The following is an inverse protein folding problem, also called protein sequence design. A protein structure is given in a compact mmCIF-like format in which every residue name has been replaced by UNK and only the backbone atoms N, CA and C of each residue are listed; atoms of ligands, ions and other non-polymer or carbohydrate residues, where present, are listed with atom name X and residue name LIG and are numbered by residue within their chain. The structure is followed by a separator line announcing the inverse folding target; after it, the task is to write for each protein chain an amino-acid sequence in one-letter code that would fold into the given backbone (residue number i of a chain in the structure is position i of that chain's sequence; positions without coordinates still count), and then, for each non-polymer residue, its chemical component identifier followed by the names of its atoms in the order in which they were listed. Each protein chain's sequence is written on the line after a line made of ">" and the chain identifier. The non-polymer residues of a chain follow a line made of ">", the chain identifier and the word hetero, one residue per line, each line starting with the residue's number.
data_IF_258102786352
#
_entry.id   IF_258102786352
#
_cell.length_a   1.000
_cell.length_b   1.000
_cell.length_c   1.000
_cell.angle_alpha   90.00
_cell.angle_beta   90.00
_cell.angle_gamma   90.00
#
_symmetry.space_group_name_H-M   'P 1'
#
loop_
_entity.id
_entity.type
_entity.pdbx_description
1 polymer ?
#
# COMPACT_ATOMS: atom_id res chain seq x y z
N UNK A 1 -40.69 -24.49 28.96
CA UNK A 1 -39.70 -24.29 28.65
C UNK A 1 -39.70 -23.09 27.47
N UNK A 2 -40.66 -22.56 27.47
CA UNK A 2 -41.01 -20.88 26.53
C UNK A 2 -39.59 -20.02 27.02
N UNK A 3 -39.60 -19.60 28.72
CA UNK A 3 -38.79 -18.73 29.33
C UNK A 3 -37.51 -19.13 29.29
N UNK A 4 -36.56 -19.79 28.06
CA UNK A 4 -34.97 -19.90 28.17
C UNK A 4 -35.15 -19.23 26.03
N UNK A 5 -35.95 -19.38 25.67
CA UNK A 5 -35.79 -19.13 23.94
C UNK A 5 -36.46 -17.89 23.98
N UNK A 6 -36.93 -16.84 24.58
CA UNK A 6 -37.26 -15.48 24.93
C UNK A 6 -35.68 -14.69 25.40
N UNK A 7 -34.63 -15.22 26.11
CA UNK A 7 -33.63 -14.83 26.52
C UNK A 7 -32.44 -15.09 25.78
N UNK A 8 -32.43 -16.25 24.26
CA UNK A 8 -31.21 -16.19 23.88
C UNK A 8 -30.67 -15.59 22.80
N UNK A 9 -29.32 -14.55 22.81
CA UNK A 9 -29.00 -13.54 21.96
C UNK A 9 -28.14 -14.54 20.95
N UNK A 10 -28.51 -14.00 19.84
CA UNK A 10 -26.81 -14.14 18.90
C UNK A 10 -26.27 -13.41 18.42
N UNK A 11 -25.56 -13.40 18.19
CA UNK A 11 -23.63 -12.03 17.91
C UNK A 11 -23.26 -12.74 16.12
N UNK A 12 -23.41 -11.96 15.66
CA UNK A 12 -22.32 -12.41 14.07
C UNK A 12 -22.22 -11.16 13.94
N UNK A 13 -20.41 -10.97 13.36
CA UNK A 13 -20.00 -10.09 12.75
C UNK A 13 -20.20 -10.15 11.41
N UNK A 14 -20.48 -9.00 10.62
CA UNK A 14 -20.42 -8.93 9.00
C UNK A 14 -20.12 -7.79 8.40
N UNK A 15 -18.84 -8.15 7.29
CA UNK A 15 -18.81 -7.14 6.42
C UNK A 15 -20.01 -6.67 5.75
N UNK A 16 -20.90 -7.36 5.39
CA UNK A 16 -22.20 -6.61 4.02
C UNK A 16 -22.56 -5.76 4.28
N UNK A 17 -22.48 -4.57 4.83
CA UNK A 17 -23.13 -3.64 5.26
C UNK A 17 -21.52 -2.13 5.74
N UNK A 18 -22.19 -1.24 5.15
CA UNK A 18 -21.59 -0.02 5.25
C UNK A 18 -22.08 1.36 5.98
N UNK A 19 -23.62 0.74 6.75
CA UNK A 19 -24.03 1.74 7.69
C UNK A 19 -25.07 1.12 8.67
N UNK A 20 -25.07 1.57 9.41
CA UNK A 20 -26.20 1.12 10.73
C UNK A 20 -27.39 0.86 10.28
N UNK A 21 -27.95 1.56 9.36
CA UNK A 21 -29.05 1.44 9.11
C UNK A 21 -29.72 -0.01 8.20
N UNK A 22 -28.24 -0.37 7.07
CA UNK A 22 -28.77 -1.74 6.35
C UNK A 22 -28.36 -2.45 7.32
N UNK A 23 -27.40 -2.85 8.68
CA UNK A 23 -27.25 -3.66 9.20
C UNK A 23 -28.47 -4.36 9.94
N UNK A 24 -29.14 -2.99 10.80
CA UNK A 24 -30.91 -3.17 11.25
C UNK A 24 -31.18 -3.95 10.37
N UNK A 25 -31.50 -3.37 9.31
CA UNK A 25 -32.63 -4.05 8.26
C UNK A 25 -32.24 -5.45 8.33
N UNK A 26 -31.09 -5.78 8.10
CA UNK A 26 -30.99 -6.74 7.93
C UNK A 26 -30.51 -8.12 9.37
N UNK A 27 -29.86 -7.35 10.46
CA UNK A 27 -30.34 -7.82 11.63
C UNK A 27 -31.57 -8.57 12.03
N UNK A 28 -32.87 -7.30 11.21
CA UNK A 28 -34.02 -7.20 11.58
C UNK A 28 -34.71 -8.97 11.22
N UNK A 29 -34.49 -8.73 9.83
CA UNK A 29 -34.85 -9.98 8.93
C UNK A 29 -34.38 -11.32 9.21
N UNK A 30 -33.54 -11.43 9.82
CA UNK A 30 -32.68 -12.48 10.35
C UNK A 30 -33.32 -13.02 11.62
N UNK A 31 -33.54 -12.06 12.62
CA UNK A 31 -34.42 -12.90 13.43
C UNK A 31 -35.51 -12.64 13.60
N UNK A 32 -36.74 -11.77 12.29
CA UNK A 32 -37.98 -12.16 11.96
C UNK A 32 -37.64 -13.93 11.96
N UNK A 33 -36.59 -14.12 10.66
CA UNK A 33 -36.51 -15.11 9.79
C UNK A 33 -36.43 -16.94 11.00
N UNK A 34 -35.57 -16.30 12.47
CA UNK A 34 -35.15 -17.12 13.11
C UNK A 34 -36.83 -17.83 14.11
N UNK A 35 -37.43 -16.15 14.10
CA UNK A 35 -38.69 -17.12 14.84
C UNK A 35 -39.88 -17.59 13.51
N UNK A 36 -39.77 -17.22 12.19
CA UNK A 36 -40.67 -17.92 11.17
C UNK A 36 -40.19 -19.07 11.30
N UNK A 37 -39.20 -19.88 11.40
CA UNK A 37 -38.76 -21.04 11.55
C UNK A 37 -39.88 -21.80 12.29
N UNK A 38 -40.02 -21.50 13.71
CA UNK A 38 -40.80 -21.87 14.51
C UNK A 38 -42.52 -22.03 14.70
N UNK A 39 -42.59 -21.10 13.12
CA UNK A 39 -44.07 -20.89 12.94
C UNK A 39 -44.35 -21.81 11.66
N UNK A 40 -43.37 -22.37 10.80
CA UNK A 40 -43.97 -23.31 10.25
C UNK A 40 -44.57 -24.85 10.67
N UNK A 41 -45.74 -24.79 9.47
CA UNK A 41 -46.51 -25.69 10.41
C UNK A 41 -46.90 -27.10 8.83
N UNK A 42 -46.91 -28.02 9.85
CA UNK A 42 -46.96 -29.32 8.48
C UNK A 42 -48.36 -29.73 8.64
N UNK A 43 -49.03 -30.17 7.34
CA UNK A 43 -50.52 -30.48 7.47
C UNK A 43 -50.30 -31.82 6.10
N UNK A 44 -51.01 -32.74 5.90
CA UNK A 44 -51.44 -33.70 5.09
C UNK A 44 -52.96 -33.32 4.84
N UNK A 45 -53.42 -34.01 3.25
CA UNK A 45 -54.57 -34.12 2.61
C UNK A 45 -54.80 -34.82 1.46
N UNK A 46 -55.94 -34.43 0.58
CA UNK A 46 -55.96 -34.85 -0.52
C UNK A 46 -56.32 -33.73 -1.66
N UNK A 47 -56.48 -32.80 -1.56
CA UNK A 47 -56.30 -32.03 -2.17
C UNK A 47 -55.39 -31.29 -2.66
N UNK A 48 -55.63 -32.10 -4.34
CA UNK A 48 -54.11 -31.79 -5.06
C UNK A 48 -54.11 -30.48 -5.46
N UNK A 49 -54.74 -29.32 -5.44
CA UNK A 49 -54.47 -27.58 -6.19
C UNK A 49 -54.27 -27.79 -5.47
N UNK A 50 -53.46 -27.68 -4.13
CA UNK A 50 -52.17 -26.78 -3.16
C UNK A 50 -51.21 -26.03 -4.16
N UNK A 51 -51.05 -25.04 -4.39
CA UNK A 51 -50.08 -24.52 -4.73
C UNK A 51 -48.83 -23.23 -3.92
N UNK A 52 -47.85 -23.61 -3.89
CA UNK A 52 -46.59 -23.10 -3.16
C UNK A 52 -47.17 -21.64 -3.52
N UNK A 53 -46.80 -20.62 -2.58
CA UNK A 53 -47.29 -19.18 -2.85
C UNK A 53 -48.42 -18.86 -2.90
N UNK A 54 -49.39 -19.37 -2.60
CA UNK A 54 -50.80 -18.90 -2.36
C UNK A 54 -51.42 -19.20 -1.24
N UNK A 55 -52.29 -18.47 -0.69
CA UNK A 55 -53.42 -18.67 0.92
C UNK A 55 -54.06 -19.59 0.34
N UNK A 56 -54.59 -20.37 1.68
CA UNK A 56 -55.72 -20.78 2.41
C UNK A 56 -56.10 -20.60 3.62
N UNK A 57 -57.28 -21.03 4.18
CA UNK A 57 -57.89 -20.62 5.18
C UNK A 57 -58.32 -22.28 6.00
N UNK A 58 -57.65 -22.38 6.87
CA UNK A 58 -58.03 -23.54 8.06
C UNK A 58 -59.20 -23.52 8.74
N UNK A 59 -59.96 -23.92 8.06
CA UNK A 59 -61.55 -24.07 8.90
C UNK A 59 -61.91 -24.82 9.97
N UNK A 60 -61.26 -25.89 10.22
CA UNK A 60 -61.30 -27.06 10.88
C UNK A 60 -59.94 -27.55 11.53
N UNK A 61 -59.41 -27.81 12.52
CA UNK A 61 -58.41 -28.48 13.31
C UNK A 61 -59.13 -29.55 14.06
N UNK A 62 -58.01 -30.56 14.65
CA UNK A 62 -58.09 -31.90 15.66
C UNK A 62 -58.37 -31.02 16.57
N UNK A 63 -59.40 -31.77 17.62
CA UNK A 63 -58.93 -31.08 18.78
C UNK A 63 -57.95 -30.92 19.75
N UNK A 64 -57.12 -31.65 19.40
CA UNK A 64 -55.53 -31.50 20.22
C UNK A 64 -54.87 -30.29 19.87
N UNK A 65 -54.93 -30.16 18.27
CA UNK A 65 -54.87 -28.49 17.87
C UNK A 65 -55.07 -27.05 18.54
N UNK A 66 -54.57 -26.51 18.95
CA UNK A 66 -54.77 -25.22 19.34
C UNK A 66 -54.21 -24.13 18.12
N UNK A 67 -54.80 -23.79 17.12
CA UNK A 67 -54.82 -22.25 16.49
C UNK A 67 -54.54 -21.16 17.46
N UNK A 68 -53.85 -20.01 16.66
CA UNK A 68 -53.57 -18.82 18.11
C UNK A 68 -54.63 -17.97 17.33
N UNK A 69 -55.51 -18.32 16.46
CA UNK A 69 -56.43 -17.51 15.81
C UNK A 69 -58.11 -18.85 14.89
N UNK A 70 -59.01 -19.13 15.46
CA UNK A 70 -59.63 -20.22 14.54
C UNK A 70 -59.60 -19.85 13.11
N UNK A 71 -59.36 -18.39 12.65
CA UNK A 71 -59.65 -18.41 10.97
C UNK A 71 -58.28 -17.59 10.78
N UNK A 72 -57.40 -18.51 11.17
CA UNK A 72 -56.54 -17.90 10.55
C UNK A 72 -55.80 -18.29 9.17
N UNK A 73 -55.57 -17.48 8.14
CA UNK A 73 -54.77 -17.75 6.86
C UNK A 73 -53.46 -17.88 7.17
N UNK A 74 -52.93 -18.98 6.08
CA UNK A 74 -51.86 -19.85 6.18
C UNK A 74 -51.57 -19.45 4.67
N UNK A 75 -50.02 -19.07 4.45
CA UNK A 75 -49.30 -18.81 2.92
C UNK A 75 -48.27 -20.31 2.56
N UNK A 76 -48.59 -20.90 1.64
CA UNK A 76 -48.51 -22.13 1.44
C UNK A 76 -47.13 -22.25 1.37
N UNK A 77 -46.20 -23.16 1.82
CA UNK A 77 -44.80 -22.82 1.47
C UNK A 77 -43.87 -24.09 0.47
N UNK A 78 -44.78 -25.36 0.44
CA UNK A 78 -43.83 -26.39 0.06
C UNK A 78 -45.09 -27.13 0.07
N UNK A 79 -45.68 -28.19 -0.85
CA UNK A 79 -46.27 -29.74 -1.33
C UNK A 79 -45.46 -30.54 -1.89
N UNK A 80 -45.92 -31.44 -1.51
CA UNK A 80 -45.11 -32.84 -1.77
C UNK A 80 -46.30 -33.97 -1.89
N UNK A 81 -46.84 -34.46 -3.15
CA UNK A 81 -47.82 -35.26 -3.70
C UNK A 81 -46.83 -36.51 -3.78
N UNK A 82 -47.89 -37.61 -3.14
CA UNK A 82 -47.47 -38.61 -2.94
C UNK A 82 -48.80 -39.43 -3.58
N UNK A 83 -48.18 -40.77 -4.52
CA UNK A 83 -49.11 -41.70 -5.53
C UNK A 83 -48.76 -42.95 -5.19
N UNK A 84 -49.44 -43.89 -4.73
CA UNK A 84 -49.82 -45.09 -4.38
C UNK A 84 -51.05 -45.38 -5.37
N UNK A 85 -50.23 -46.21 -6.06
CA UNK A 85 -50.76 -47.11 -7.73
C UNK A 85 -51.36 -48.34 -6.82
N UNK A 86 -51.06 -48.59 -5.66
CA UNK A 86 -51.35 -49.85 -5.36
C UNK A 86 -52.20 -50.26 -4.49
N UNK A 87 -52.77 -48.77 -3.86
CA UNK A 87 -53.79 -48.68 -3.08
C UNK A 87 -54.62 -47.75 -3.32
N UNK A 88 -54.88 -47.10 -4.99
CA UNK A 88 -55.31 -45.98 -5.73
C UNK A 88 -55.61 -45.12 -4.55
N UNK A 89 -54.55 -44.50 -4.14
CA UNK A 89 -54.44 -43.66 -3.22
C UNK A 89 -53.67 -42.24 -3.78
N UNK A 90 -54.24 -41.09 -3.90
CA UNK A 90 -53.18 -39.72 -3.56
C UNK A 90 -53.21 -39.14 -2.22
N UNK A 91 -52.21 -39.09 -1.97
CA UNK A 91 -52.25 -37.79 -0.64
C UNK A 91 -51.00 -36.87 -0.68
N UNK A 92 -51.29 -35.72 0.08
CA UNK A 92 -50.39 -34.28 -0.47
C UNK A 92 -49.73 -33.81 1.53
N UNK A 93 -48.42 -33.72 1.55
CA UNK A 93 -48.14 -33.31 2.81
C UNK A 93 -47.85 -32.33 2.18
N UNK A 94 -47.92 -31.18 3.00
CA UNK A 94 -47.29 -29.74 2.56
C UNK A 94 -46.69 -28.63 4.44
N UNK A 95 -46.17 -27.92 3.63
CA UNK A 95 -45.81 -26.94 4.99
C UNK A 95 -46.41 -25.41 4.52
N UNK A 96 -47.15 -24.87 5.60
CA UNK A 96 -47.67 -23.59 5.72
C UNK A 96 -46.80 -23.03 6.78
N UNK A 97 -46.57 -21.27 6.38
CA UNK A 97 -46.65 -20.27 7.71
C UNK A 97 -48.30 -19.46 7.59
N UNK A 98 -48.68 -19.02 8.90
CA UNK A 98 -49.31 -18.04 9.14
C UNK A 98 -49.11 -16.92 8.12
N UNK A 99 -50.31 -15.94 7.51
CA UNK A 99 -50.48 -14.98 6.78
C UNK A 99 -49.70 -14.07 7.72
N UNK A 100 -48.69 -13.59 6.68
CA UNK A 100 -47.46 -12.25 7.37
C UNK A 100 -46.21 -12.54 7.72
N UNK A 101 -46.35 -13.57 8.51
CA UNK A 101 -44.53 -14.11 8.78
C UNK A 101 -43.84 -14.13 7.18
N UNK A 102 -42.99 -14.21 7.31
CA UNK A 102 -41.94 -13.72 6.36
C UNK A 102 -41.33 -14.91 6.27
N UNK A 103 -41.13 -15.77 5.63
CA UNK A 103 -40.33 -17.06 5.14
C UNK A 103 -39.08 -16.45 3.94
N UNK A 104 -37.93 -16.19 4.02
CA UNK A 104 -37.03 -15.74 3.14
C UNK A 104 -36.37 -17.26 2.92
N UNK A 105 -36.21 -17.69 1.42
CA UNK A 105 -34.90 -18.71 1.30
C UNK A 105 -33.70 -18.71 1.71
N UNK A 106 -33.26 -19.56 2.37
CA UNK A 106 -31.78 -19.96 2.86
C UNK A 106 -31.19 -19.62 1.65
N UNK A 107 -30.59 -18.53 0.88
CA UNK A 107 -29.12 -18.90 -0.24
C UNK A 107 -27.74 -19.48 0.28
N UNK A 108 -27.33 -19.97 -1.00
CA UNK A 108 -25.74 -20.21 -0.33
C UNK A 108 -24.53 -19.33 -0.77
N UNK A 109 -24.42 -18.65 0.08
CA UNK A 109 -23.53 -17.51 -0.56
C UNK A 109 -21.92 -17.92 -0.78
N UNK A 110 -21.55 -17.33 -2.00
CA UNK A 110 -20.33 -17.67 -2.86
C UNK A 110 -19.37 -17.64 -1.67
N UNK A 111 -17.91 -18.36 -1.47
CA UNK A 111 -16.56 -18.11 -0.82
C UNK A 111 -15.60 -18.51 -1.24
N UNK A 112 -14.84 -17.62 -1.35
CA UNK A 112 -13.29 -17.88 -2.36
C UNK A 112 -12.82 -18.08 -0.65
N UNK A 113 -12.03 -19.68 -1.36
CA UNK A 113 -11.47 -19.93 0.36
C UNK A 113 -9.93 -19.41 0.08
N UNK A 114 -9.32 -18.81 -0.37
CA UNK A 114 -7.81 -18.49 -0.30
C UNK A 114 -7.65 -17.55 -1.22
N UNK A 115 -6.47 -17.08 -1.08
CA UNK A 115 -5.57 -15.80 -1.86
C UNK A 115 -5.59 -16.35 -3.85
N UNK A 116 -5.56 -15.13 -4.15
CA UNK A 116 -5.85 -15.46 -5.91
C UNK A 116 -4.85 -14.49 -6.54
N UNK A 117 -4.38 -14.55 -7.65
CA UNK A 117 -3.82 -13.42 -8.45
C UNK A 117 -4.48 -12.43 -9.27
N UNK A 118 -4.56 -11.68 -9.65
CA UNK A 118 -5.04 -10.33 -10.44
C UNK A 118 -3.91 -9.63 -10.84
N UNK A 119 -4.38 -9.15 -12.00
CA UNK A 119 -3.58 -7.86 -12.90
C UNK A 119 -3.97 -6.44 -12.99
N UNK A 120 -3.24 -5.62 -12.40
CA UNK A 120 -3.65 -4.09 -12.21
C UNK A 120 -3.82 -3.60 -13.31
N UNK A 121 -4.76 -3.35 -13.45
CA UNK A 121 -5.81 -2.51 -14.36
C UNK A 121 -5.98 -0.78 -14.14
N UNK A 122 -6.55 -0.38 -15.28
CA UNK A 122 -6.68 1.68 -15.39
C UNK A 122 -6.51 2.00 -17.04
N UNK A 123 -7.33 3.03 -16.86
CA UNK A 123 -6.76 3.79 -17.42
C UNK A 123 -5.50 4.20 -17.77
N UNK A 124 -4.32 3.74 -19.09
CA UNK A 124 -3.10 4.27 -18.92
C UNK A 124 -3.39 5.53 -19.63
N UNK A 125 -4.43 6.24 -20.16
CA UNK A 125 -4.45 7.71 -20.79
C UNK A 125 -4.42 8.69 -19.46
N UNK A 126 -3.15 9.47 -19.46
CA UNK A 126 -2.74 11.05 -18.31
C UNK A 126 -2.03 10.39 -17.12
N UNK A 127 -0.75 10.88 -17.45
CA UNK A 127 0.01 10.87 -16.98
C UNK A 127 0.90 10.27 -15.33
N UNK A 128 0.16 8.80 -15.23
CA UNK A 128 0.23 8.08 -13.76
C UNK A 128 0.50 6.77 -14.09
N UNK A 129 1.22 6.05 -13.40
CA UNK A 129 1.20 4.75 -13.31
C UNK A 129 0.14 3.92 -13.15
N UNK A 130 -0.40 4.22 -12.88
CA UNK A 130 -1.74 3.95 -11.98
C UNK A 130 -2.71 4.94 -11.84
N UNK A 131 -4.77 4.67 -11.81
CA UNK A 131 -5.55 5.16 -12.03
C UNK A 131 -5.61 5.74 -10.34
N UNK A 132 -5.82 7.44 -10.17
CA UNK A 132 -6.11 7.86 -8.84
C UNK A 132 -7.41 7.38 -8.54
N UNK A 133 -7.57 7.27 -7.46
CA UNK A 133 -9.36 7.31 -7.24
C UNK A 133 -9.48 8.16 -6.09
N UNK A 134 -11.01 8.64 -6.27
CA UNK A 134 -11.29 10.40 -5.99
C UNK A 134 -10.93 10.55 -4.80
N UNK A 135 -10.60 9.24 -4.01
CA UNK A 135 -11.14 9.74 -2.53
C UNK A 135 -9.21 9.92 -2.20
N UNK A 136 -8.20 9.29 -3.56
CA UNK A 136 -7.19 9.33 -2.80
C UNK A 136 -6.38 8.38 -1.85
N UNK A 137 -6.94 7.13 -1.57
CA UNK A 137 -6.58 6.06 -0.55
C UNK A 137 -5.27 5.30 -0.84
N UNK A 138 -4.98 5.57 -2.24
CA UNK A 138 -3.87 4.45 -2.86
C UNK A 138 -4.75 3.39 -3.21
N UNK A 139 -5.87 3.45 -3.33
CA UNK A 139 -6.19 2.03 -3.52
C UNK A 139 -5.96 1.68 -5.32
N UNK A 140 -6.33 0.45 -5.74
CA UNK A 140 -5.89 0.33 -7.32
C UNK A 140 -7.32 -1.16 -8.05
N UNK A 141 -7.58 -0.98 -9.21
CA UNK A 141 -8.37 -1.65 -9.93
C UNK A 141 -7.73 -2.75 -10.31
N UNK A 142 -8.06 -3.86 -10.35
CA UNK A 142 -7.17 -5.32 -11.09
C UNK A 142 -8.65 -5.73 -11.62
N UNK A 143 -7.77 -6.83 -12.83
CA UNK A 143 -8.50 -7.69 -13.64
C UNK A 143 -8.36 -9.22 -12.83
N UNK A 144 -9.33 -9.97 -12.38
CA UNK A 144 -9.01 -10.98 -12.09
C UNK A 144 -8.82 -12.45 -13.53
N UNK A 145 -8.15 -13.17 -13.53
CA UNK A 145 -8.45 -14.26 -14.19
C UNK A 145 -9.57 -15.17 -15.18
N UNK A 146 -10.24 -15.19 -13.94
CA UNK A 146 -11.80 -15.40 -14.44
C UNK A 146 -12.85 -14.77 -15.17
N UNK A 147 -12.46 -13.55 -14.75
CA UNK A 147 -13.32 -11.90 -15.12
C UNK A 147 -12.99 -12.52 -16.91
N UNK A 148 -13.87 -12.90 -17.87
CA UNK A 148 -13.68 -13.05 -18.76
C UNK A 148 -14.08 -11.66 -20.03
N UNK A 149 -14.92 -11.08 -19.04
CA UNK A 149 -15.64 -9.48 -19.68
C UNK A 149 -15.15 -8.40 -19.54
N UNK A 150 -14.29 -8.77 -18.51
CA UNK A 150 -13.32 -6.91 -18.24
C UNK A 150 -12.47 -7.05 -19.62
N UNK A 151 -12.71 -5.33 -19.86
CA UNK A 151 -11.54 -5.19 -20.93
C UNK A 151 -9.87 -4.72 -20.53
N UNK A 152 -9.22 -4.80 -19.48
CA UNK A 152 -8.23 -4.84 -18.56
C UNK A 152 -8.13 -3.38 -19.03
N UNK A 153 -9.15 -2.33 -18.45
CA UNK A 153 -9.29 -0.68 -18.22
C UNK A 153 -9.93 -0.53 -17.10
N UNK A 154 -9.86 1.09 -17.00
CA UNK A 154 -10.29 1.55 -15.77
C UNK A 154 -11.72 0.93 -15.24
N UNK A 155 -12.30 0.25 -16.07
CA UNK A 155 -14.12 -0.26 -15.47
C UNK A 155 -14.02 -1.47 -15.04
N UNK A 156 -13.18 -2.60 -14.64
CA UNK A 156 -12.84 -4.29 -14.83
C UNK A 156 -13.19 -4.16 -12.95
N UNK A 157 -12.68 -3.62 -12.07
CA UNK A 157 -13.16 -3.60 -10.13
C UNK A 157 -14.08 -2.21 -9.46
N UNK A 158 -13.84 -3.27 -8.76
CA UNK A 158 -14.64 -2.15 -7.27
C UNK A 158 -12.73 -1.40 -7.19
N UNK A 159 -12.71 -0.41 -6.27
CA UNK A 159 -11.17 0.13 -5.63
C UNK A 159 -10.85 -0.90 -4.53
N UNK A 160 -9.40 -1.36 -5.14
CA UNK A 160 -9.11 -2.46 -3.80
C UNK A 160 -7.89 -1.56 -3.22
N UNK A 161 -8.22 -1.78 -1.57
CA UNK A 161 -7.07 -1.70 -0.78
C UNK A 161 -5.66 -2.38 -1.34
N UNK A 162 -4.83 -1.47 -0.55
CA UNK A 162 -3.44 -2.32 -1.00
C UNK A 162 -2.93 -2.40 0.11
N UNK A 163 -2.39 -3.28 0.88
CA UNK A 163 -1.46 -3.95 2.15
C UNK A 163 -0.02 -3.08 1.95
N UNK A 164 0.07 -2.00 3.00
CA UNK A 164 1.48 -1.43 3.02
C UNK A 164 2.45 -2.05 4.46
N UNK A 165 3.90 -2.18 3.98
CA UNK A 165 4.28 -2.69 5.51
C UNK A 165 4.29 -2.22 6.62
N UNK A 166 3.77 -0.60 6.68
CA UNK A 166 3.35 0.36 7.62
C UNK A 166 2.22 0.97 7.48
N UNK A 167 1.47 1.44 7.98
CA UNK A 167 0.61 2.26 7.39
C UNK A 167 -0.40 3.01 8.65
N UNK A 168 0.24 4.09 9.32
CA UNK A 168 -0.27 4.84 10.46
C UNK A 168 -0.58 6.11 9.75
N UNK A 169 -1.24 7.40 10.88
CA UNK A 169 -1.62 8.56 10.61
C UNK A 169 -0.77 9.71 9.57
N UNK A 170 -0.82 9.49 8.96
CA UNK A 170 0.19 10.64 7.83
C UNK A 170 1.73 10.03 8.26
N UNK A 171 2.19 8.63 8.18
CA UNK A 171 3.45 8.34 8.06
C UNK A 171 3.71 6.63 7.65
N UNK A 172 4.06 5.97 7.26
CA UNK A 172 4.28 5.14 6.81
C UNK A 172 5.05 4.42 5.51
N UNK A 173 5.11 3.60 4.51
CA UNK A 173 5.50 3.01 3.99
C UNK A 173 4.33 3.00 2.59
N UNK A 174 4.52 3.46 1.33
CA UNK A 174 3.95 3.73 0.61
C UNK A 174 4.38 3.56 -1.06
N UNK A 175 3.76 2.09 -1.66
CA UNK A 175 4.28 1.13 -2.94
C UNK A 175 2.68 0.93 -3.61
N UNK A 176 1.90 1.54 -4.12
CA UNK A 176 0.99 1.38 -5.12
C UNK A 176 1.65 0.39 -5.99
N UNK A 177 0.95 -0.35 -6.46
CA UNK A 177 0.64 -1.70 -7.81
C UNK A 177 0.46 -0.75 -8.57
N UNK A 178 1.60 -0.80 -10.17
CA UNK A 178 1.44 -0.04 -11.25
C UNK A 178 0.17 -0.86 -12.31
N UNK A 179 0.21 -0.26 -13.63
CA UNK A 179 -0.89 -0.92 -14.14
C UNK A 179 -0.03 -2.12 -14.62
N UNK A 180 -0.09 -3.63 -15.35
CA UNK A 180 0.55 -4.74 -15.29
C UNK A 180 0.96 -4.96 -14.81
N UNK A 181 1.20 -4.83 -13.35
CA UNK A 181 1.68 -5.61 -11.84
C UNK A 181 0.76 -6.75 -11.53
N UNK A 182 1.10 -8.03 -11.45
CA UNK A 182 0.90 -8.92 -10.66
C UNK A 182 0.62 -8.44 -9.33
N UNK A 183 -0.65 -9.10 -8.79
CA UNK A 183 -0.83 -8.95 -7.27
C UNK A 183 -1.29 -9.98 -6.66
N UNK A 184 -1.17 -10.13 -5.61
CA UNK A 184 -2.13 -10.87 -4.42
C UNK A 184 -3.06 -10.64 -3.65
N UNK A 185 -4.12 -11.27 -4.07
CA UNK A 185 -5.73 -10.27 -3.42
C UNK A 185 -6.20 -11.56 -2.83
N UNK A 186 -6.47 -10.91 -1.53
CA UNK A 186 -7.61 -11.39 -0.22
C UNK A 186 -8.85 -11.28 -0.69
N UNK A 187 -9.42 -12.06 0.43
CA UNK A 187 -11.01 -11.37 0.35
C UNK A 187 -11.41 -11.86 2.03
N UNK A 188 -11.89 -10.54 2.37
CA UNK A 188 -12.30 -10.65 3.33
C UNK A 188 -13.60 -11.05 4.41
N UNK A 189 -13.14 -12.28 4.93
CA UNK A 189 -13.56 -13.46 5.19
C UNK A 189 -14.10 -14.77 4.34
N UNK A 190 -13.21 -14.39 3.38
CA UNK A 190 -13.57 -15.28 1.79
C UNK A 190 -14.58 -14.76 0.71
N UNK A 191 -14.95 -13.81 1.43
CA UNK A 191 -16.23 -13.01 0.53
C UNK A 191 -15.81 -12.09 -0.77
N UNK A 192 -16.16 -12.42 -2.19
CA UNK A 192 -16.01 -12.42 -3.21
C UNK A 192 -15.84 -10.59 -3.64
N UNK A 193 -17.33 -9.62 -2.88
CA UNK A 193 -17.09 -8.70 -3.23
C UNK A 193 -16.37 -7.78 -2.32
N UNK A 194 -15.22 -7.96 -1.27
CA UNK A 194 -14.81 -7.77 -0.47
C UNK A 194 -12.85 -8.02 -0.67
N UNK A 195 -12.50 -7.69 -1.89
CA UNK A 195 -11.15 -8.12 -2.24
C UNK A 195 -10.46 -6.67 -1.64
N UNK A 196 -9.32 -7.28 -1.16
CA UNK A 196 -8.00 -6.64 -0.90
C UNK A 196 -6.20 -7.03 -1.00
N UNK A 197 -5.68 -5.95 -1.33
CA UNK A 197 -4.46 -6.66 -2.06
C UNK A 197 -3.05 -6.96 -1.07
N UNK A 198 -2.60 -8.27 -0.86
CA UNK A 198 -1.77 -8.49 0.35
C UNK A 198 -0.17 -7.45 -0.44
N UNK A 199 0.02 -7.69 -1.74
CA UNK A 199 1.50 -7.58 -1.94
C UNK A 199 1.27 -7.90 -4.07
N UNK A 200 2.48 -7.65 -4.32
CA UNK A 200 2.86 -8.23 -5.80
C UNK A 200 3.93 -9.13 -6.02
N UNK A 201 3.58 -10.09 -7.12
CA UNK A 201 4.51 -10.87 -7.45
C UNK A 201 5.30 -10.44 -8.45
N UNK A 202 6.34 -10.98 -8.68
CA UNK A 202 7.36 -10.93 -9.79
C UNK A 202 6.84 -12.21 -10.90
N UNK A 203 7.16 -12.26 -11.71
CA UNK A 203 6.39 -13.42 -13.08
C UNK A 203 7.46 -13.20 -13.77
N UNK A 204 7.11 -14.60 -15.18
CA UNK A 204 8.02 -14.54 -16.19
C UNK A 204 7.69 -12.80 -17.02
N UNK A 205 7.05 -12.15 -17.27
CA UNK A 205 7.31 -10.88 -17.87
C UNK A 205 7.99 -10.08 -16.73
N UNK A 206 7.81 -9.35 -15.42
CA UNK A 206 7.97 -8.71 -14.47
C UNK A 206 9.02 -9.58 -13.43
N UNK A 207 10.31 -9.20 -14.18
CA UNK A 207 11.65 -9.89 -13.22
C UNK A 207 11.71 -9.47 -12.02
N UNK A 208 12.38 -9.78 -11.07
CA UNK A 208 12.75 -9.61 -10.16
C UNK A 208 14.34 -8.33 -10.73
N UNK A 209 14.52 -7.04 -10.07
CA UNK A 209 15.27 -6.11 -10.29
C UNK A 209 16.84 -6.74 -9.96
N UNK A 210 17.22 -7.53 -8.92
CA UNK A 210 18.87 -8.38 -8.87
C UNK A 210 18.38 -9.96 -8.94
N UNK A 211 17.64 -10.17 -9.73
CA UNK A 211 17.86 -11.61 -10.05
C UNK A 211 19.59 -11.93 -10.81
N UNK A 212 20.46 -11.30 -11.69
CA UNK A 212 21.28 -11.67 -11.88
C UNK A 212 22.64 -11.87 -11.12
N UNK A 213 22.34 -10.92 -9.57
CA UNK A 213 23.26 -10.84 -8.52
C UNK A 213 23.44 -12.00 -7.47
N UNK A 214 22.61 -13.34 -8.54
CA UNK A 214 22.49 -14.67 -6.85
C UNK A 214 22.51 -14.72 -5.75
N UNK A 215 21.45 -13.38 -5.48
CA UNK A 215 20.68 -13.75 -4.32
C UNK A 215 21.81 -12.92 -3.45
N UNK A 216 22.80 -12.34 -3.59
CA UNK A 216 23.78 -11.82 -3.02
C UNK A 216 23.33 -10.03 -2.80
N UNK A 217 22.17 -9.52 -3.60
CA UNK A 217 21.57 -8.25 -3.62
C UNK A 217 20.48 -8.17 -2.99
N UNK A 218 19.93 -7.64 -2.62
CA UNK A 218 18.77 -7.01 -1.78
C UNK A 218 18.58 -5.51 -1.37
N UNK A 219 17.35 -5.06 -1.89
CA UNK A 219 17.28 -3.80 -1.55
C UNK A 219 16.07 -3.19 -2.51
N UNK A 220 15.65 -2.05 -2.71
CA UNK A 220 14.47 -1.48 -3.17
C UNK A 220 14.78 -0.72 -4.47
N UNK A 221 14.50 -1.02 -5.66
CA UNK A 221 14.66 -0.25 -6.72
C UNK A 221 14.00 -0.21 -7.59
N UNK A 222 13.72 1.37 -7.34
CA UNK A 222 12.45 1.89 -8.23
C UNK A 222 12.50 2.11 -9.70
N UNK A 223 10.73 2.61 -10.27
CA UNK A 223 11.53 3.06 -11.78
C UNK A 223 10.53 4.17 -12.31
N UNK A 224 11.49 5.08 -13.07
CA UNK A 224 10.83 6.12 -13.84
C UNK A 224 10.35 6.11 -14.57
N UNK A 225 8.74 6.18 -14.86
CA UNK A 225 8.06 5.89 -15.76
C UNK A 225 7.18 6.97 -16.91
N UNK A 226 8.03 6.88 -17.64
CA UNK A 226 7.15 7.92 -18.37
C UNK A 226 5.40 7.67 -18.82
N UNK A 227 4.53 8.82 -18.54
CA UNK A 227 2.84 8.32 -18.91
C UNK A 227 2.82 7.88 -20.16
N UNK A 228 1.87 6.50 -19.88
CA UNK A 228 1.15 6.08 -21.29
C UNK A 228 2.62 5.00 -22.16
N UNK A 229 4.15 5.12 -21.49
CA UNK A 229 5.09 4.20 -22.11
C UNK A 229 4.89 3.26 -20.70
N UNK A 230 5.37 1.95 -21.24
CA UNK A 230 5.83 0.50 -21.09
C UNK A 230 6.73 0.80 -19.95
N UNK A 231 6.34 0.27 -18.57
CA UNK A 231 7.21 -0.37 -17.24
C UNK A 231 8.29 -0.82 -17.61
N UNK A 232 8.02 -1.85 -18.66
CA UNK A 232 9.11 -3.25 -18.77
C UNK A 232 10.56 -2.83 -19.32
N UNK A 233 10.57 -1.53 -20.09
CA UNK A 233 11.78 -0.89 -20.68
C UNK A 233 12.26 0.86 -19.91
N UNK A 234 11.75 0.69 -18.57
CA UNK A 234 12.53 1.86 -17.92
C UNK A 234 14.26 1.11 -17.48
N UNK A 235 14.92 2.30 -17.94
CA UNK A 235 16.05 2.23 -17.76
C UNK A 235 16.70 3.22 -16.65
N UNK A 236 15.84 3.99 -16.26
CA UNK A 236 15.62 4.94 -15.15
C UNK A 236 15.29 4.63 -14.08
N UNK A 237 16.41 4.43 -12.88
CA UNK A 237 15.57 4.47 -11.60
C UNK A 237 16.23 4.47 -10.20
N UNK A 238 15.47 4.87 -9.54
CA UNK A 238 16.62 5.11 -7.92
C UNK A 238 16.48 3.70 -7.25
N UNK A 239 17.78 3.61 -6.34
CA UNK A 239 18.07 2.36 -5.70
C UNK A 239 18.47 2.76 -4.05
N UNK A 240 18.36 1.98 -3.16
CA UNK A 240 18.98 1.49 -2.07
C UNK A 240 19.22 0.00 -1.73
N UNK A 241 20.22 -0.15 -2.40
CA UNK A 241 20.60 -1.81 -2.36
C UNK A 241 21.64 -2.25 -1.10
N UNK A 242 21.80 -3.02 -1.07
CA UNK A 242 22.49 -4.03 -0.01
C UNK A 242 23.03 -5.67 -0.36
N UNK A 243 24.52 -5.02 -0.89
CA UNK A 243 25.35 -6.59 -1.43
C UNK A 243 25.82 -7.30 -0.40
N UNK A 244 25.80 -8.58 -0.43
CA UNK A 244 25.73 -9.55 0.95
C UNK A 244 26.95 -10.67 0.59
N UNK A 245 27.96 -10.39 -0.49
CA UNK A 245 28.94 -11.49 -0.82
C UNK A 245 30.17 -10.64 0.40
N UNK A 246 30.75 -11.94 0.74
CA UNK A 246 31.55 -11.55 2.05
C UNK A 246 32.96 -11.13 1.25
N UNK A 247 33.73 -10.16 1.56
CA UNK A 247 34.94 -9.19 1.05
C UNK A 247 34.30 -8.70 0.10
N UNK A 248 33.16 -8.51 -0.41
CA UNK A 248 32.76 -7.12 -1.56
C UNK A 248 31.41 -6.61 -1.07
N UNK A 249 31.01 -6.22 0.41
CA UNK A 249 30.07 -6.28 0.80
C UNK A 249 30.12 -4.51 0.16
N UNK A 250 28.55 -4.24 -0.01
CA UNK A 250 28.14 -2.91 -0.79
C UNK A 250 26.83 -2.15 -0.34
N UNK A 251 26.78 -1.32 -0.07
CA UNK A 251 25.25 -0.30 -0.12
C UNK A 251 25.32 0.72 -0.94
N UNK A 252 24.97 0.77 -1.98
CA UNK A 252 24.50 1.16 -3.10
C UNK A 252 23.35 2.26 -2.85
N UNK A 253 23.76 3.70 -3.12
CA UNK A 253 22.34 4.34 -2.67
C UNK A 253 22.35 4.90 -4.46
N UNK A 254 21.31 5.13 -4.99
CA UNK A 254 21.59 5.79 -6.51
C UNK A 254 19.93 6.51 -6.38
N UNK A 255 20.26 8.02 -6.57
CA UNK A 255 19.29 8.93 -7.43
C UNK A 255 19.50 9.36 -8.66
N UNK A 256 18.23 8.61 -9.66
CA UNK A 256 18.48 9.06 -11.12
C UNK A 256 18.19 10.54 -10.90
N UNK A 257 17.92 11.51 -10.24
CA UNK A 257 17.66 12.89 -10.89
C UNK A 257 18.50 13.95 -9.23
N UNK A 258 17.88 13.86 -8.73
CA UNK A 258 18.23 15.29 -7.96
C UNK A 258 18.04 14.12 -6.00
N UNK A 259 19.42 14.44 -5.81
CA UNK A 259 19.46 14.20 -4.16
C UNK A 259 19.51 14.72 -3.42
N UNK A 260 18.00 14.95 -2.39
CA UNK A 260 17.90 15.93 -1.18
C UNK A 260 18.30 15.48 -0.03
N UNK A 261 19.35 15.77 0.57
CA UNK A 261 19.24 15.56 2.11
C UNK A 261 19.39 17.13 3.15
N UNK A 262 18.15 17.13 4.02
CA UNK A 262 18.37 17.79 5.24
C UNK A 262 18.20 17.16 6.38
N UNK A 263 19.16 17.10 7.21
CA UNK A 263 19.55 16.80 8.74
C UNK A 263 19.43 18.01 9.58
N UNK A 264 18.21 18.14 10.14
CA UNK A 264 17.67 18.40 11.34
C UNK A 264 19.21 18.85 12.63
N UNK A 265 19.72 17.56 12.94
CA UNK A 265 20.80 17.67 13.89
C UNK A 265 21.98 17.57 13.04
N UNK A 266 22.72 16.68 13.76
CA UNK A 266 23.91 16.28 13.16
C UNK A 266 24.52 15.47 12.48
N UNK A 267 24.83 15.65 11.28
CA UNK A 267 25.93 14.36 10.33
C UNK A 267 26.85 14.10 10.33
N UNK A 268 26.92 12.81 11.19
CA UNK A 268 28.96 12.49 11.07
C UNK A 268 29.23 11.46 10.61
N UNK A 269 30.23 11.49 9.68
CA UNK A 269 30.47 10.75 8.66
C UNK A 269 32.15 9.90 9.32
N UNK A 270 32.52 8.94 9.36
CA UNK A 270 33.83 8.18 9.72
C UNK A 270 34.29 6.89 8.10
N UNK A 271 35.25 6.86 7.78
CA UNK A 271 35.64 7.09 6.82
C UNK A 271 36.63 5.70 6.99
N UNK A 272 37.50 4.46 6.98
CA UNK A 272 37.79 4.08 7.60
C UNK A 272 39.35 4.02 6.60
N UNK A 273 39.24 3.87 5.13
CA UNK A 273 39.71 3.22 4.05
C UNK A 273 39.79 5.79 3.22
N UNK A 274 39.40 5.59 2.05
CA UNK A 274 39.50 6.55 1.32
C UNK A 274 37.79 7.01 1.02
N UNK A 275 38.00 8.43 0.85
CA UNK A 275 36.50 8.96 0.37
C UNK A 275 37.46 9.63 -0.96
N UNK A 276 35.94 9.14 -1.89
CA UNK A 276 36.28 9.78 -2.79
C UNK A 276 35.16 10.41 -3.83
N UNK A 277 35.27 11.67 -3.60
CA UNK A 277 34.11 13.01 -4.09
C UNK A 277 34.62 13.39 -5.48
N UNK A 278 33.49 13.21 -6.62
CA UNK A 278 33.69 14.21 -7.91
C UNK A 278 32.62 14.68 -7.93
N UNK A 279 32.68 16.23 -8.79
CA UNK A 279 31.60 17.20 -8.67
C UNK A 279 31.96 18.10 -9.76
N UNK A 280 31.38 17.61 -11.07
CA UNK A 280 31.58 17.88 -12.48
C UNK A 280 31.20 19.35 -12.97
N UNK A 281 30.30 19.95 -12.15
CA UNK A 281 30.12 21.45 -12.00
C UNK A 281 30.72 22.45 -10.31
N UNK A 282 29.74 22.31 -10.02
CA UNK A 282 30.28 23.60 -9.03
C UNK A 282 29.98 23.27 -7.23
N UNK A 283 30.89 23.37 -6.49
CA UNK A 283 30.32 23.13 -5.45
C UNK A 283 30.52 24.09 -4.22
N UNK A 284 29.29 24.21 -3.77
CA UNK A 284 28.99 25.15 -3.14
C UNK A 284 29.01 25.21 -1.46
N UNK A 285 30.08 25.77 -0.82
CA UNK A 285 30.34 25.74 0.60
C UNK A 285 30.25 26.95 1.58
N UNK A 286 29.35 27.06 2.24
CA UNK A 286 29.01 27.74 3.44
C UNK A 286 29.05 26.90 4.53
N UNK A 287 30.28 27.58 5.71
CA UNK A 287 30.66 27.34 6.72
C UNK A 287 29.78 28.43 7.77
N UNK A 288 29.08 28.35 8.89
CA UNK A 288 28.62 29.13 9.73
C UNK A 288 29.47 29.92 11.07
N UNK A 289 30.32 28.90 11.40
CA UNK A 289 31.41 28.94 12.28
C UNK A 289 32.64 28.65 12.09
N UNK A 290 33.29 27.67 12.40
CA UNK A 290 34.46 27.22 12.07
C UNK A 290 34.68 25.66 10.63
N UNK A 291 35.48 26.14 9.92
CA UNK A 291 35.77 24.98 8.90
C UNK A 291 37.39 24.56 9.32
N UNK A 292 37.76 23.62 10.08
CA UNK A 292 38.59 22.91 10.47
C UNK A 292 39.44 21.64 9.54
N UNK A 293 40.32 22.16 9.10
CA UNK A 293 41.18 21.23 8.30
C UNK A 293 42.45 20.35 8.49
N UNK A 294 43.02 19.03 8.86
CA UNK A 294 44.24 18.65 9.59
C UNK A 294 44.14 17.59 8.27
N UNK A 295 45.54 18.13 7.70
CA UNK A 295 46.18 17.00 6.87
C UNK A 295 47.48 16.35 7.06
N UNK A 296 47.62 15.09 7.12
CA UNK A 296 48.87 14.33 7.98
C UNK A 296 50.24 14.24 6.95
N UNK A 297 49.64 14.53 5.26
CA UNK A 297 50.65 14.51 4.24
C UNK A 297 50.63 16.08 3.66
N UNK A 298 49.71 16.08 2.47
CA UNK A 298 49.92 16.85 1.43
C UNK A 298 48.48 17.44 1.25
N UNK A 299 48.51 18.57 1.29
CA UNK A 299 47.16 19.82 0.70
C UNK A 299 47.90 20.50 -1.04
N UNK A 300 47.03 19.94 -1.45
CA UNK A 300 47.21 20.68 -3.38
C UNK A 300 45.97 21.62 -3.61
N UNK A 301 46.18 22.62 -3.60
CA UNK A 301 45.31 23.34 -4.11
C UNK A 301 45.83 24.39 -5.50
N UNK A 302 44.63 23.76 -6.55
CA UNK A 302 45.41 24.08 -7.90
C UNK A 302 43.70 24.84 -8.49
N UNK A 303 44.07 26.09 -8.89
CA UNK A 303 43.24 26.85 -9.92
C UNK A 303 43.21 26.63 -11.67
N UNK A 304 42.58 26.87 -12.12
CA UNK A 304 42.77 26.79 -13.77
C UNK A 304 42.67 28.50 -13.70
N UNK A 305 42.18 29.70 -13.06
CA UNK A 305 41.71 30.74 -13.78
C UNK A 305 42.74 31.74 -12.16
N UNK A 306 42.54 31.45 -10.88
CA UNK A 306 42.39 32.27 -9.46
C UNK A 306 42.34 31.52 -8.53
N UNK A 307 43.04 31.84 -7.23
CA UNK A 307 42.98 31.66 -5.95
C UNK A 307 42.52 32.89 -5.18
N UNK A 308 41.46 33.18 -4.67
CA UNK A 308 40.85 34.58 -3.99
C UNK A 308 40.73 33.79 -2.35
N UNK A 309 41.99 34.63 -1.61
CA UNK A 309 41.55 34.73 0.09
C UNK A 309 41.16 36.17 0.73
N UNK A 310 39.85 35.74 1.18
CA UNK A 310 39.52 37.21 2.03
C UNK A 310 39.10 37.37 3.52
N UNK A 311 39.83 38.03 4.11
CA UNK A 311 39.57 37.79 5.73
C UNK A 311 39.58 39.16 6.15
N UNK A 312 38.45 39.45 7.01
CA UNK A 312 38.22 40.77 7.54
C UNK A 312 39.23 40.97 8.74
N UNK A 313 40.09 40.05 9.08
CA UNK A 313 40.78 40.53 9.62
C UNK A 313 42.61 40.50 9.95
N UNK A 314 42.05 38.84 9.50
CA UNK A 314 43.99 38.42 9.02
C UNK A 314 43.94 37.21 8.15
N UNK A 315 45.13 37.23 7.33
CA UNK A 315 45.73 35.65 6.40
C UNK A 315 46.71 35.39 7.10
N UNK A 316 46.79 34.53 7.50
CA UNK A 316 48.17 33.97 8.42
C UNK A 316 48.91 32.25 7.60
N UNK A 317 49.84 32.72 7.19
CA UNK A 317 50.65 31.94 6.45
C UNK A 317 51.85 30.92 7.70
N UNK A 318 51.87 30.31 7.73
CA UNK A 318 53.15 29.67 8.89
C UNK A 318 54.22 28.50 8.85
N UNK A 319 55.00 27.97 8.77
CA UNK A 319 56.00 26.55 8.54
C UNK A 319 56.90 26.94 9.91
N UNK A 320 56.80 25.93 10.86
CA UNK A 320 57.62 25.72 12.19
C UNK A 320 57.86 27.84 11.98
N UNK A 321 59.39 28.22 12.46
CA UNK A 321 59.43 29.25 12.70
C UNK A 321 59.21 31.09 11.72
N UNK A 322 58.69 30.30 10.58
CA UNK A 322 58.74 31.37 9.15
C UNK A 322 57.12 31.39 9.27
N UNK A 323 56.70 33.20 9.37
CA UNK A 323 55.69 33.38 8.86
C UNK A 323 54.98 34.36 7.89
N UNK A 324 54.17 34.43 7.19
CA UNK A 324 53.73 35.39 6.54
C UNK A 324 52.19 35.82 6.89
N UNK A 325 51.95 37.03 7.70
CA UNK A 325 50.55 37.92 7.98
C UNK A 325 50.48 39.04 6.97
N UNK A 326 49.06 39.03 7.03
CA UNK A 326 48.32 39.91 5.84
C UNK A 326 47.46 40.28 7.06
N UNK A 327 46.87 41.65 7.26
CA UNK A 327 46.24 41.75 8.28
C UNK A 327 45.26 43.34 7.67
N UNK A 328 44.96 44.11 7.78
CA UNK A 328 44.54 45.67 7.85
C UNK A 328 45.48 46.43 7.70
N UNK A 329 46.33 46.15 8.94
CA UNK A 329 47.87 47.30 9.17
C UNK A 329 48.78 47.16 7.97
N UNK A 330 48.86 45.77 7.42
CA UNK A 330 49.96 45.70 6.55
C UNK A 330 50.41 44.84 6.37
N UNK A 331 51.71 43.78 5.62
CA UNK A 331 52.07 42.98 5.49
C UNK A 331 53.07 42.55 6.27
N UNK A 332 52.97 41.50 7.15
CA UNK A 332 54.34 41.27 8.21
C UNK A 332 55.05 39.76 7.66
N UNK A 333 56.16 39.65 7.18
CA UNK A 333 57.44 38.10 7.26
C UNK A 333 58.32 38.43 7.58
N UNK A 334 58.12 37.13 8.52
CA UNK A 334 59.10 36.34 9.69
C UNK A 334 59.88 35.48 9.21
N UNK A 335 61.03 35.49 9.03
CA UNK A 335 62.03 34.34 8.81
C UNK A 335 63.66 34.66 9.26
N UNK A 336 64.31 33.76 9.09
CA UNK A 336 65.60 33.77 9.31
C UNK A 336 66.64 33.81 8.47
N UNK A 337 66.01 34.41 6.75
CA UNK A 337 66.45 34.70 5.43
C UNK A 337 65.51 34.91 4.41
N UNK A 338 65.12 35.98 4.37
CA UNK A 338 64.23 36.48 3.40
C UNK A 338 65.27 36.61 1.76
N UNK A 339 64.80 35.46 0.77
CA UNK A 339 65.09 35.69 -0.50
C UNK A 339 64.39 36.33 -1.59
N UNK A 340 64.28 37.60 -2.08
CA UNK A 340 63.08 38.11 -3.30
C UNK A 340 64.13 38.60 -4.58
N UNK A 341 63.72 37.48 -5.57
CA UNK A 341 64.41 36.92 -7.13
C UNK A 341 63.19 37.69 -7.98
N UNK A 342 63.72 38.67 -8.57
CA UNK A 342 62.99 39.06 -9.94
C UNK A 342 64.20 40.01 -11.26
N UNK A 343 63.54 40.15 -11.56
CA UNK A 343 64.08 41.01 -12.93
C UNK A 343 64.40 42.40 -12.75
N UNK A 344 63.27 42.69 -11.73
CA UNK A 344 63.09 44.26 -11.47
C UNK A 344 62.36 44.10 -9.72
N UNK A 345 63.35 44.45 -8.69
CA UNK A 345 62.16 44.69 -7.69
C UNK A 345 62.36 45.99 -7.40
N UNK A 346 61.14 46.63 -7.06
CA UNK A 346 60.87 48.00 -7.00
C UNK A 346 60.43 47.80 -5.29
N UNK A 347 60.81 48.52 -4.68
CA UNK A 347 61.02 48.45 -3.11
C UNK A 347 60.44 50.54 -2.59
N UNK A 348 59.57 50.16 -2.04
CA UNK A 348 59.07 51.89 -1.72
C UNK A 348 60.03 53.04 -1.10
N UNK A 349 59.69 54.52 -1.15
CA UNK A 349 60.34 55.43 -1.15
C UNK A 349 61.28 55.18 0.15
N UNK A 350 60.94 54.27 1.32
CA UNK A 350 61.21 54.39 2.34
C UNK A 350 61.56 52.64 3.09
N UNK A 351 63.09 52.17 2.68
CA UNK A 351 63.83 51.40 3.16
C UNK A 351 64.58 51.53 4.49
N UNK A 352 64.25 50.73 6.03
CA UNK A 352 64.42 51.02 7.34
C UNK A 352 65.22 49.58 7.53
N UNK A 353 66.22 50.01 7.03
CA UNK A 353 67.31 48.62 7.77
C UNK A 353 67.97 48.32 8.60
N UNK A 354 67.39 47.96 9.94
CA UNK A 354 67.87 48.65 11.09
C UNK A 354 69.29 48.46 11.37
#
# INVERSE_FOLDING_TARGET
>A
TSAIADVLESYNYSEYFNSIEEGREATTRDNKQSYAHFAVWQGAGDYIHLTPGCNFRVTHVPADVVLDDANQDFTLLSTTLHVDQLKHSISVTFSAAPLGVLITPVGVTPTISGLQTAVVTGDAKIGTPYTVDSEKLGRVKVQFHWDREGKRDANTTCWLRVMNPMAGPRHGAHFTPRIGQEVVVAFENGNPDYPFILGALYNGENKPPFIEDHGFRSGFRTASIDAGKDAANATKYNELSFYDKKGQEEIRLRAEKDFNATIQGNKTQHIMQNDSQTIDQNLDMTVGQNLDMAIGDNLSIKAGSSIALEASQSISIKVGGSSIEISSSGINIKSSQISINGAVVNIGSVVNLG
#
